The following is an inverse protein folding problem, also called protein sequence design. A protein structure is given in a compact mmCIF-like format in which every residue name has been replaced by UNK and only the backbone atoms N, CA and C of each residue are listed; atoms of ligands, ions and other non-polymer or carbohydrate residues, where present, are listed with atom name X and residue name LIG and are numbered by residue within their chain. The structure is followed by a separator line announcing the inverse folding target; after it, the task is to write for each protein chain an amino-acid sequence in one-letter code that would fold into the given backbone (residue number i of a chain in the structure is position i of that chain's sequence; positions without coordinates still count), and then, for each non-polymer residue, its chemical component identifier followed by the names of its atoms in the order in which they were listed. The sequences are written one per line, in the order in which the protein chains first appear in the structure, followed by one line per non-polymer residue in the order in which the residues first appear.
data_IF_604664924086
#
_entry.id   IF_604664924086
#
_cell.length_a   1.000
_cell.length_b   1.000
_cell.length_c   1.000
_cell.angle_alpha   90.00
_cell.angle_beta   90.00
_cell.angle_gamma   90.00
#
_symmetry.space_group_name_H-M   'P 1'
#
loop_
_entity.id
_entity.type
_entity.pdbx_description
1 polymer ?
#
# COMPACT_ATOMS: atom_id res chain seq x y z
N UNK A 1 -9.52 3.40 7.66
CA UNK A 1 -9.73 3.64 6.35
C UNK A 1 -11.50 3.71 6.11
N UNK A 2 -11.94 4.55 5.16
CA UNK A 2 -13.30 4.73 5.48
C UNK A 2 -14.18 4.87 4.11
N UNK A 3 -13.12 4.45 2.71
CA UNK A 3 -13.83 3.70 1.71
C UNK A 3 -12.48 3.45 0.76
N UNK A 4 -12.70 2.34 -0.19
CA UNK A 4 -11.76 1.69 -1.21
C UNK A 4 -12.79 2.30 -2.15
N UNK A 5 -11.89 2.13 -3.35
CA UNK A 5 -12.42 2.37 -4.39
C UNK A 5 -11.64 1.60 -5.34
N UNK A 6 -11.50 0.22 -6.21
CA UNK A 6 -10.89 0.10 -7.47
C UNK A 6 -10.96 0.41 -8.17
N UNK A 7 -9.84 0.05 -9.21
CA UNK A 7 -9.78 1.22 -10.49
C UNK A 7 -9.60 -0.42 -11.84
N UNK A 8 -9.83 -0.61 -12.39
CA UNK A 8 -9.48 -1.45 -13.56
C UNK A 8 -9.90 -2.64 -13.14
N UNK A 9 -9.46 -3.95 -13.27
CA UNK A 9 -9.28 -5.67 -13.00
C UNK A 9 -8.80 -5.73 -11.27
N UNK A 10 -8.70 -4.63 -10.26
CA UNK A 10 -8.17 -5.07 -8.91
C UNK A 10 -9.77 -4.84 -8.25
N UNK A 11 -9.72 -6.04 -7.09
CA UNK A 11 -10.72 -5.79 -6.17
C UNK A 11 -10.47 -4.81 -4.66
N UNK A 12 -11.24 -4.54 -4.03
CA UNK A 12 -11.01 -3.87 -3.08
C UNK A 12 -9.75 -4.47 -2.36
N UNK A 13 -10.16 -5.75 -1.63
CA UNK A 13 -9.66 -6.52 -0.87
C UNK A 13 -8.00 -6.67 -1.19
N UNK A 14 -7.64 -6.52 -2.56
CA UNK A 14 -6.30 -6.78 -3.61
C UNK A 14 -6.05 -5.59 -3.17
N UNK A 15 -6.56 -4.03 -3.26
CA UNK A 15 -6.15 -2.87 -3.20
C UNK A 15 -5.62 -2.77 -1.82
N UNK A 16 -6.77 -3.00 -0.65
CA UNK A 16 -6.47 -2.50 0.87
C UNK A 16 -4.96 -3.84 1.00
N UNK A 17 -4.76 -5.19 0.79
CA UNK A 17 -3.14 -5.60 0.66
C UNK A 17 -2.26 -5.45 0.14
N UNK A 18 -2.29 -4.66 -1.07
CA UNK A 18 -1.02 -4.12 -1.55
C UNK A 18 -1.31 -2.42 -0.89
N UNK A 19 -2.06 -1.82 -0.39
CA UNK A 19 -1.57 -0.83 0.20
C UNK A 19 -0.89 -0.80 1.32
N UNK A 20 -1.65 -1.97 2.02
CA UNK A 20 -0.83 -2.52 4.07
C UNK A 20 0.52 -2.80 3.71
N UNK A 21 0.61 -3.67 2.58
CA UNK A 21 2.68 -3.94 2.39
C UNK A 21 3.02 -3.06 2.04
N UNK A 22 2.74 -1.95 1.12
CA UNK A 22 3.34 -0.68 0.71
C UNK A 22 3.56 -0.08 2.09
N UNK A 23 2.41 0.42 3.20
CA UNK A 23 2.58 0.84 4.43
C UNK A 23 3.60 0.99 5.14
N UNK A 24 3.46 -0.61 5.38
CA UNK A 24 3.75 -1.58 6.58
C UNK A 24 5.02 -0.80 7.39
N UNK A 25 6.19 -0.09 6.47
CA UNK A 25 7.19 0.69 6.83
C UNK A 25 7.26 1.91 7.26
N UNK A 26 5.81 2.31 7.25
CA UNK A 26 5.75 4.52 6.82
C UNK A 26 5.45 4.32 7.89
N UNK A 27 5.96 5.22 8.69
CA UNK A 27 5.39 5.97 10.20
C UNK A 27 4.12 6.80 10.32
N UNK A 28 3.87 7.11 9.23
CA UNK A 28 2.65 7.97 8.94
C UNK A 28 1.44 7.77 9.37
N UNK A 29 0.54 8.59 10.38
CA UNK A 29 -1.00 8.24 11.18
C UNK A 29 -1.39 7.49 9.89
N UNK A 30 -1.46 8.01 8.48
CA UNK A 30 -2.39 7.34 7.41
C UNK A 30 -2.18 6.13 7.35
N UNK A 31 -0.76 5.78 7.25
CA UNK A 31 0.06 4.11 6.73
C UNK A 31 -0.90 3.67 8.03
N UNK A 32 -0.52 3.67 9.07
CA UNK A 32 -0.92 2.60 10.66
C UNK A 32 -2.77 2.57 10.10
N UNK A 33 -3.34 3.89 10.11
CA UNK A 33 -4.67 3.16 9.55
C UNK A 33 -5.17 1.88 8.36
N UNK A 34 -4.36 2.24 7.60
CA UNK A 34 -3.90 1.17 6.43
C UNK A 34 -4.20 0.08 6.33
N UNK A 35 -2.72 -0.09 7.39
CA UNK A 35 -2.50 -1.30 8.23
C UNK A 35 -3.59 -2.21 8.98
N UNK A 36 -3.87 -1.31 10.06
CA UNK A 36 -4.69 -1.85 10.97
C UNK A 36 -6.26 -2.07 10.29
N UNK A 37 -6.55 -1.46 9.29
CA UNK A 37 -7.81 -1.55 8.31
C UNK A 37 -7.39 -3.19 7.89
N UNK A 38 -6.41 -3.03 7.14
CA UNK A 38 -6.10 -4.86 6.66
C UNK A 38 -6.24 -5.48 7.68
N UNK A 39 -5.47 -5.56 9.12
CA UNK A 39 -6.00 -6.46 9.92
C UNK A 39 -7.05 -6.82 10.26
N UNK A 40 -7.82 -6.30 10.27
CA UNK A 40 -9.24 -6.03 10.92
C UNK A 40 -10.09 -6.83 9.63
N UNK A 41 -10.10 -6.86 8.39
CA UNK A 41 -10.98 -7.17 7.37
C UNK A 41 -10.20 -8.63 6.91
N UNK A 42 -9.17 -8.47 6.97
CA UNK A 42 -8.31 -10.02 6.22
C UNK A 42 -8.08 -11.12 7.40
N UNK A 43 -8.58 -12.26 6.87
CA UNK A 43 -8.34 -13.51 7.37
C UNK A 43 -6.51 -14.09 7.87
N UNK A 44 -5.95 -13.05 6.94
CA UNK A 44 -4.25 -13.59 6.99
C UNK A 44 -4.02 -11.51 7.76
N UNK A 45 -4.58 -12.14 8.81
CA UNK A 45 -3.92 -10.81 10.08
C UNK A 45 -2.46 -10.58 10.08
N UNK A 46 -1.70 -11.26 9.29
CA UNK A 46 0.08 -11.41 10.08
C UNK A 46 0.28 -10.65 8.67
N UNK A 47 0.80 -10.21 8.27
CA UNK A 47 1.58 -9.13 7.41
C UNK A 47 3.22 -9.43 7.39
N UNK A 48 3.08 -10.81 6.38
CA UNK A 48 4.42 -11.07 6.25
C UNK A 48 5.21 -10.22 5.26
N UNK A 49 6.56 -9.56 5.83
CA UNK A 49 7.31 -8.57 5.82
C UNK A 49 8.26 -8.88 4.76
N UNK A 50 8.71 -10.31 4.54
CA UNK A 50 9.50 -11.01 3.97
C UNK A 50 9.96 -11.27 2.70
N UNK A 51 8.05 -11.08 1.89
CA UNK A 51 7.50 -10.50 0.69
C UNK A 51 7.89 -9.07 0.02
N UNK A 52 8.19 -8.23 0.62
CA UNK A 52 8.85 -7.32 0.24
C UNK A 52 10.33 -7.45 0.12
N UNK A 53 10.87 -7.32 -1.20
CA UNK A 53 12.23 -7.30 -1.63
C UNK A 53 12.61 -6.03 -1.22
N UNK A 54 12.01 -4.56 -1.67
CA UNK A 54 12.62 -3.29 -1.27
C UNK A 54 11.87 -2.62 -0.86
N UNK A 55 12.27 -1.61 0.06
CA UNK A 55 11.11 -0.79 0.20
C UNK A 55 11.91 1.15 0.20
N UNK A 56 11.04 1.97 -0.26
CA UNK A 56 11.99 3.50 -1.10
C UNK A 56 10.65 4.47 -0.33
N UNK A 57 11.17 5.39 0.65
CA UNK A 57 10.46 6.32 1.29
C UNK A 57 10.53 7.73 -0.08
N UNK A 58 9.57 7.97 -0.93
CA UNK A 58 9.57 8.93 -1.46
C UNK A 58 9.32 10.69 -0.76
N UNK A 59 10.02 11.28 -0.10
CA UNK A 59 9.74 12.40 0.48
C UNK A 59 8.66 13.08 0.01
N UNK A 60 7.40 13.36 0.65
CA UNK A 60 6.53 14.31 0.56
C UNK A 60 5.53 13.66 -0.98
N UNK A 61 5.89 12.52 -0.75
CA UNK A 61 4.38 12.26 -2.26
C UNK A 61 4.20 11.12 -1.27
N UNK A 62 4.79 9.70 -1.20
CA UNK A 62 4.25 8.55 -1.17
C UNK A 62 5.75 7.57 -0.49
N UNK A 63 5.13 6.26 -1.06
CA UNK A 63 6.69 5.20 -1.18
C UNK A 63 6.22 4.06 -2.03
N UNK A 64 7.37 3.53 -2.28
CA UNK A 64 7.70 2.56 -3.41
C UNK A 64 8.08 0.69 -2.59
N UNK A 65 7.58 -0.13 -3.23
CA UNK A 65 7.98 -1.46 -2.78
C UNK A 65 8.39 -2.51 -3.88
N UNK A 66 8.89 -2.92 -3.87
CA UNK A 66 8.87 -4.20 -4.65
C UNK A 66 8.74 -5.73 -4.18
N UNK A 67 7.40 -6.16 -4.34
CA UNK A 67 6.57 -7.15 -3.81
C UNK A 67 6.40 -8.00 -4.31
N UNK A 68 6.48 -9.21 -4.52
CA UNK A 68 7.01 -10.50 -5.15
C UNK A 68 7.87 -10.00 -6.46
N UNK A 69 6.73 -9.59 -7.63
CA UNK A 69 7.80 -9.64 -9.13
C UNK A 69 7.18 -8.26 -9.11
N UNK A 70 6.86 -7.58 -8.80
CA UNK A 70 6.16 -5.99 -8.92
C UNK A 70 6.48 -4.64 -7.66
N UNK A 71 6.47 -3.53 -9.01
CA UNK A 71 6.60 -2.72 -7.95
C UNK A 71 5.21 -2.09 -7.47
N UNK A 72 4.70 -1.65 -6.50
CA UNK A 72 3.73 -1.15 -5.91
C UNK A 72 3.81 0.34 -5.56
N UNK A 73 3.30 1.38 -5.87
CA UNK A 73 3.28 2.85 -5.88
C UNK A 73 2.36 3.21 -4.70
N UNK A 74 2.52 3.80 -3.56
CA UNK A 74 1.49 4.19 -2.64
C UNK A 74 1.56 5.42 -2.29
N UNK A 75 0.70 6.69 -2.36
CA UNK A 75 0.98 7.85 -2.03
C UNK A 75 0.03 9.35 -2.54
N UNK A 76 0.20 9.98 -2.51
CA UNK A 76 -0.63 11.59 -2.87
C UNK A 76 -0.54 11.68 -4.47
N UNK A 77 -1.62 12.41 -4.95
CA UNK A 77 -1.72 12.24 -6.24
C UNK A 77 -0.31 12.97 -7.35
N UNK A 78 0.33 13.81 -6.75
CA UNK A 78 1.78 14.05 -6.93
C UNK A 78 2.65 12.97 -7.60
N UNK A 79 2.47 11.62 -6.77
CA UNK A 79 3.25 10.49 -7.18
C UNK A 79 2.40 9.97 -8.46
N UNK A 80 1.34 9.89 -8.23
CA UNK A 80 0.54 9.71 -9.65
C UNK A 80 0.82 10.54 -11.29
N UNK A 81 0.67 11.59 -10.87
CA UNK A 81 0.43 12.43 -12.23
C UNK A 81 2.42 11.97 -12.47
N UNK A 82 3.69 12.41 -11.36
CA UNK A 82 4.64 11.50 -11.45
C UNK A 82 4.83 10.13 -12.27
N UNK A 83 4.17 9.42 -12.25
CA UNK A 83 3.85 7.93 -13.10
C UNK A 83 2.62 7.55 -13.99
N UNK A 84 2.21 9.61 -14.53
CA UNK A 84 1.77 9.03 -15.33
C UNK A 84 -0.27 8.39 -15.36
N UNK A 85 -0.20 8.32 -13.98
CA UNK A 85 -1.42 7.33 -13.78
C UNK A 85 -2.43 8.30 -13.59
#
# INVERSE_FOLDING_TARGET
VTKITPYGFITEDMLMEYAAYAEIYSNHPIAKSIVESYKKISTKAIIDKSRIKSYEEIPGKGVKIYFGDRYIYAGNYKLMEELEI
#
